data_IF_477662936037
#
_entry.id   IF_477662936037
#
_cell.length_a   1.000
_cell.length_b   1.000
_cell.length_c   1.000
_cell.angle_alpha   90.00
_cell.angle_beta   90.00
_cell.angle_gamma   90.00
#
_symmetry.space_group_name_H-M   'P 1'
#
loop_
_entity.id
_entity.type
_entity.pdbx_description
1 polymer ?
#
# COMPACT_ATOMS: atom_id res chain seq x y z
N UNK A 1 6.81 22.07 -16.13
CA UNK A 1 5.50 20.93 -16.29
C UNK A 1 5.85 19.80 -15.29
N UNK A 2 6.24 19.56 -13.92
CA UNK A 2 6.65 18.47 -13.73
C UNK A 2 5.09 17.43 -13.80
N UNK A 3 5.65 16.55 -15.16
CA UNK A 3 4.97 14.73 -14.67
C UNK A 3 5.51 14.25 -13.25
N UNK A 4 4.30 15.09 -12.63
CA UNK A 4 4.17 13.87 -11.37
C UNK A 4 3.79 12.85 -11.64
N UNK A 5 4.42 11.54 -12.10
CA UNK A 5 4.03 10.24 -12.14
C UNK A 5 3.43 9.76 -11.03
N UNK A 6 1.82 10.02 -10.74
CA UNK A 6 0.70 10.11 -10.15
C UNK A 6 0.51 8.25 -10.60
N UNK A 7 1.01 7.49 -9.29
CA UNK A 7 0.55 6.38 -9.23
C UNK A 7 -0.76 6.04 -9.06
N UNK A 8 -1.86 5.48 -9.84
CA UNK A 8 -3.30 5.11 -9.63
C UNK A 8 -3.53 3.84 -8.83
N UNK A 9 -4.81 4.04 -7.87
CA UNK A 9 -5.17 2.60 -6.82
C UNK A 9 -6.58 2.54 -7.00
N UNK A 10 -7.25 1.95 -7.64
CA UNK A 10 -8.40 1.29 -7.81
C UNK A 10 -8.76 0.38 -6.46
N UNK A 11 -9.36 1.02 -5.36
CA UNK A 11 -9.90 -0.13 -4.32
C UNK A 11 -11.30 -0.35 -4.80
N UNK A 12 -11.32 -2.05 -4.82
CA UNK A 12 -12.68 -2.22 -4.88
C UNK A 12 -13.20 -2.20 -3.44
N UNK A 13 -15.06 -2.42 -3.66
CA UNK A 13 -15.65 -2.35 -2.38
C UNK A 13 -15.52 -3.13 -0.89
N UNK A 14 -15.05 -4.41 -1.50
CA UNK A 14 -14.61 -5.08 -0.01
C UNK A 14 -13.20 -4.75 0.36
N UNK A 15 -12.53 -4.87 -0.34
CA UNK A 15 -11.30 -3.70 0.32
C UNK A 15 -11.12 -2.79 1.20
N UNK A 16 -12.14 -2.01 0.40
CA UNK A 16 -12.16 -0.55 0.78
C UNK A 16 -13.03 -0.57 1.97
N UNK A 17 -13.91 -1.71 2.39
CA UNK A 17 -14.59 -1.57 3.60
C UNK A 17 -13.75 -2.07 4.86
N UNK A 18 -12.46 -2.51 4.24
CA UNK A 18 -11.81 -3.35 5.19
C UNK A 18 -10.24 -2.37 6.39
N UNK A 19 -9.64 -1.65 4.94
CA UNK A 19 -9.06 -0.57 4.63
C UNK A 19 -9.91 0.51 5.83
N UNK A 20 -10.75 1.12 5.39
CA UNK A 20 -11.45 2.19 5.94
C UNK A 20 -11.77 1.74 7.87
N UNK A 21 -11.97 0.55 7.98
CA UNK A 21 -12.33 -0.03 9.35
C UNK A 21 -11.20 0.85 10.39
N UNK A 22 -10.13 0.48 9.60
CA UNK A 22 -8.51 0.75 10.21
C UNK A 22 -7.96 1.72 9.93
N UNK A 23 -8.27 2.93 9.25
CA UNK A 23 -7.94 3.90 9.02
C UNK A 23 -9.26 5.12 9.67
N UNK A 24 -8.77 6.03 10.54
CA UNK A 24 -9.24 7.13 10.97
C UNK A 24 -8.88 8.39 10.11
N UNK A 25 -10.33 9.21 10.22
CA UNK A 25 -9.66 10.58 9.43
C UNK A 25 -8.59 11.50 9.69
N UNK A 26 -8.31 12.06 8.67
CA UNK A 26 -6.87 12.49 8.59
C UNK A 26 -5.44 11.81 9.05
N UNK A 27 -5.25 10.75 9.25
CA UNK A 27 -4.61 9.81 8.98
C UNK A 27 -3.64 9.97 7.87
N UNK A 28 -2.26 9.54 7.90
CA UNK A 28 -1.81 8.87 6.61
C UNK A 28 -1.85 7.22 6.20
N UNK A 29 -2.13 6.78 5.22
CA UNK A 29 -1.68 5.60 4.77
C UNK A 29 -0.43 5.22 3.93
N UNK A 30 0.69 4.14 4.43
CA UNK A 30 1.94 4.18 3.51
C UNK A 30 1.28 2.47 2.58
N UNK A 31 1.89 2.61 1.63
CA UNK A 31 1.56 1.18 0.81
C UNK A 31 3.29 1.16 0.84
N UNK A 32 3.56 -0.10 1.72
CA UNK A 32 4.63 -0.08 2.01
C UNK A 32 5.28 -1.93 1.49
N UNK A 33 6.55 -2.25 1.64
CA UNK A 33 7.20 -3.27 1.39
C UNK A 33 7.24 -3.71 2.91
N UNK A 34 6.83 -5.28 2.89
CA UNK A 34 6.69 -6.02 4.03
C UNK A 34 8.09 -7.51 4.09
N UNK A 35 9.12 -6.28 4.03
CA UNK A 35 10.40 -7.75 3.63
C UNK A 35 11.59 -7.33 4.87
N UNK A 36 11.27 -6.61 5.40
CA UNK A 36 12.74 -6.34 6.06
C UNK A 36 13.52 -5.30 5.56
N UNK A 37 13.21 -4.73 4.36
CA UNK A 37 13.78 -3.43 4.40
C UNK A 37 13.73 -1.83 4.46
N UNK A 38 12.42 -1.57 5.46
CA UNK A 38 11.99 -0.40 6.20
C UNK A 38 11.65 -0.69 7.36
N UNK A 39 11.54 0.85 7.93
CA UNK A 39 11.06 0.22 9.74
C UNK A 39 9.73 0.15 9.63
N UNK A 40 9.33 0.00 8.92
CA UNK A 40 7.49 -0.43 8.73
C UNK A 40 7.26 -2.20 8.83
N UNK A 41 8.17 -2.40 8.29
CA UNK A 41 8.48 -4.26 8.40
C UNK A 41 8.38 -5.22 9.33
N UNK A 42 6.97 -5.67 9.75
CA UNK A 42 6.87 -6.51 10.69
C UNK A 42 7.68 -8.14 10.35
N UNK A 43 8.50 -8.34 9.45
CA UNK A 43 9.22 -9.50 8.98
C UNK A 43 10.68 -9.32 9.44
N UNK A 44 11.00 -9.77 10.00
CA UNK A 44 12.65 -9.74 10.28
C UNK A 44 13.51 -10.38 9.65
N UNK A 45 14.04 -9.56 8.17
CA UNK A 45 14.74 -10.47 7.08
C UNK A 45 14.15 -11.96 6.59
N UNK A 46 13.16 -11.71 6.08
CA UNK A 46 12.26 -13.04 5.24
C UNK A 46 13.16 -13.21 4.10
N UNK A 47 14.02 -14.63 4.21
CA UNK A 47 14.18 -15.38 2.83
C UNK A 47 12.56 -16.03 1.87
N UNK A 48 11.78 -15.09 2.77
CA UNK A 48 10.59 -15.00 1.67
C UNK A 48 10.37 -14.89 0.23
N UNK A 49 10.64 -16.01 -0.83
CA UNK A 49 10.31 -16.12 -2.12
C UNK A 49 9.03 -15.22 -2.80
N UNK A 50 9.13 -13.78 -2.16
CA UNK A 50 7.89 -13.02 -2.98
C UNK A 50 7.54 -11.65 -2.58
N UNK A 51 7.45 -10.64 -3.27
CA UNK A 51 7.41 -9.55 -2.83
C UNK A 51 6.00 -9.38 -1.76
N UNK A 52 5.93 -9.09 -0.13
CA UNK A 52 4.96 -8.41 0.32
C UNK A 52 4.64 -7.32 0.60
N UNK A 53 3.28 -6.71 0.28
CA UNK A 53 2.89 -5.57 0.73
C UNK A 53 2.17 -5.18 1.69
N UNK A 54 2.27 -4.34 2.42
CA UNK A 54 1.09 -3.70 3.42
C UNK A 54 0.91 -2.45 3.36
N UNK A 55 -0.08 -2.43 4.29
CA UNK A 55 -0.73 -1.12 4.43
C UNK A 55 0.09 -0.38 5.85
N UNK A 56 0.35 0.50 6.00
CA UNK A 56 0.81 0.98 7.13
C UNK A 56 0.06 2.44 7.59
N UNK A 57 -0.99 2.76 8.70
CA UNK A 57 -1.75 3.60 9.13
C UNK A 57 -0.82 4.55 10.05
N UNK A 58 -0.65 5.59 9.81
CA UNK A 58 0.00 7.07 9.96
C UNK A 58 -0.36 8.19 10.73
N UNK A 59 -0.42 8.53 11.97
CA UNK A 59 -0.89 9.62 12.40
C UNK A 59 -0.22 11.07 11.48
N UNK A 60 1.39 10.87 11.08
CA UNK A 60 1.69 11.91 10.26
C UNK A 60 2.25 11.55 9.38
N UNK A 61 2.96 12.11 8.22
CA UNK A 61 3.82 12.24 7.00
C UNK A 61 5.55 11.54 7.27
N UNK A 62 5.30 10.41 6.36
CA UNK A 62 6.64 10.04 6.94
C UNK A 62 7.36 10.64 5.38
N UNK A 63 8.56 11.67 5.32
CA UNK A 63 9.36 12.07 4.29
C UNK A 63 10.01 10.88 3.28
N UNK A 64 10.58 9.67 4.01
CA UNK A 64 10.79 8.44 3.31
C UNK A 64 9.89 8.25 2.23
N UNK A 65 8.28 8.28 2.78
CA UNK A 65 7.06 7.91 1.97
C UNK A 65 6.72 9.20 1.23
N UNK A 66 6.76 10.16 0.31
CA UNK A 66 6.77 11.03 -0.41
C UNK A 66 5.74 11.08 -1.60
N UNK A 67 6.08 9.97 -2.34
CA UNK A 67 5.05 9.66 -3.57
C UNK A 67 3.34 9.56 -3.38
N UNK A 68 2.68 10.68 -3.68
CA UNK A 68 1.49 10.08 -3.24
C UNK A 68 0.34 9.48 -4.61
N UNK A 69 0.03 8.34 -3.71
CA UNK A 69 -0.79 7.38 -4.79
C UNK A 69 -2.38 7.69 -4.78
N UNK A 70 -3.31 8.48 -5.93
CA UNK A 70 -4.66 8.49 -6.33
C UNK A 70 -5.44 7.69 -6.06
N UNK A 71 -6.38 7.41 -5.15
CA UNK A 71 -6.72 6.16 -4.87
C UNK A 71 -8.86 6.74 -5.09
N UNK A 72 -9.87 5.59 -5.53
CA UNK A 72 -11.25 6.49 -5.62
C UNK A 72 -11.75 6.11 -4.30
N UNK A 73 -11.06 5.75 -3.06
CA UNK A 73 -11.45 5.43 -1.52
C UNK A 73 -11.56 7.00 -0.81
N UNK A 74 -10.18 8.27 -1.34
CA UNK A 74 -10.19 9.06 -0.66
C UNK A 74 -8.88 9.21 0.73
N UNK A 75 -8.17 8.08 0.62
CA UNK A 75 -7.26 8.13 1.19
C UNK A 75 -6.07 8.94 1.34
N UNK A 76 -5.74 9.13 2.58
CA UNK A 76 -4.36 10.01 1.77
C UNK A 76 -2.90 8.69 2.35
N UNK A 77 -2.95 8.67 0.75
CA UNK A 77 -2.27 7.38 0.51
C UNK A 77 -0.65 7.82 -0.33
N UNK A 78 0.10 7.18 0.55
CA UNK A 78 1.57 7.23 -0.11
C UNK A 78 2.89 6.42 -0.78
N UNK A 79 3.49 6.28 -1.36
CA UNK A 79 4.28 5.40 -1.59
C UNK A 79 5.92 5.57 -1.56
N UNK A 80 6.71 5.34 -1.95
CA UNK A 80 8.25 5.19 -1.98
C UNK A 80 8.97 4.65 -3.23
N UNK A 81 10.10 5.98 -3.33
CA UNK A 81 10.31 5.60 -4.67
C UNK A 81 11.01 3.92 -4.58
N UNK A 82 11.53 3.23 -3.57
CA UNK A 82 11.96 1.69 -3.50
C UNK A 82 10.70 1.03 -3.64
N UNK A 83 9.72 1.33 -3.28
CA UNK A 83 8.08 0.20 -3.58
C UNK A 83 7.66 0.31 -5.06
N UNK A 84 8.41 1.51 -5.63
CA UNK A 84 8.37 1.87 -7.02
C UNK A 84 8.76 0.95 -7.91
N UNK A 85 10.00 0.24 -7.17
CA UNK A 85 10.63 -0.98 -8.23
C UNK A 85 9.33 -2.23 -8.65
N UNK A 86 8.67 -2.16 -7.90
CA UNK A 86 7.89 -3.42 -7.46
C UNK A 86 6.51 -3.36 -7.85
N UNK A 87 5.98 -2.17 -8.08
CA UNK A 87 4.60 -1.38 -8.57
C UNK A 87 4.33 -1.25 -10.03
N UNK A 88 3.77 -1.64 -10.78
CA UNK A 88 2.96 -1.28 -12.06
C UNK A 88 2.53 0.04 -12.20
N UNK A 89 2.08 0.58 -12.64
CA UNK A 89 0.98 1.98 -12.87
C UNK A 89 -0.46 1.23 -12.84
N UNK A 90 -1.57 1.71 -12.59
CA UNK A 90 -3.07 1.51 -12.78
C UNK A 90 -3.36 0.51 -11.21
N UNK A 91 -2.81 0.23 -10.09
CA UNK A 91 -2.98 -0.71 -9.13
C UNK A 91 -4.66 -0.85 -8.71
N UNK A 92 -4.38 -1.89 -8.38
CA UNK A 92 -5.90 -2.57 -8.16
C UNK A 92 -5.77 -3.36 -6.70
N UNK A 93 -6.95 -3.04 -5.98
CA UNK A 93 -6.82 -3.37 -4.37
C UNK A 93 -8.19 -3.85 -4.35
N UNK A 94 -8.26 -5.25 -4.09
CA UNK A 94 -9.36 -6.28 -4.07
C UNK A 94 -9.43 -6.95 -3.03
N UNK A 95 -10.60 -7.05 -2.63
CA UNK A 95 -10.45 -8.52 -0.98
C UNK A 95 -11.16 -9.76 -1.93
N UNK A 96 -10.40 -10.95 -1.27
CA UNK A 96 -10.33 -12.17 -2.01
C UNK A 96 -10.17 -12.84 -1.10
N UNK A 97 -11.06 -14.06 -0.22
CA UNK A 97 -10.94 -14.91 0.76
C UNK A 97 -10.77 -14.32 2.05
N UNK A 98 -11.35 -13.05 1.93
CA UNK A 98 -11.38 -12.35 3.26
C UNK A 98 -9.45 -11.50 3.37
N UNK A 99 -8.66 -11.88 2.48
CA UNK A 99 -7.40 -11.22 2.44
C UNK A 99 -7.41 -9.95 1.38
N UNK A 100 -6.94 -9.47 1.66
CA UNK A 100 -6.66 -8.10 0.43
C UNK A 100 -5.52 -8.51 -0.51
N UNK A 101 -6.00 -8.18 -1.40
CA UNK A 101 -4.57 -8.81 -2.59
C UNK A 101 -4.56 -7.30 -3.48
N UNK A 102 -3.39 -7.09 -4.03
CA UNK A 102 -2.67 -6.23 -4.41
C UNK A 102 -2.55 -6.74 -6.32
N UNK A 103 -2.57 -5.85 -7.36
CA UNK A 103 -2.62 -6.10 -8.47
C UNK A 103 -2.51 -4.97 -9.46
N UNK A 104 -1.42 -5.52 -10.48
CA UNK A 104 -1.36 -4.13 -11.46
C UNK A 104 -1.78 -4.95 -12.56
N UNK A 105 -1.16 -4.19 -13.77
CA UNK A 105 -1.88 -4.72 -15.26
C UNK A 105 -0.94 -5.82 -15.64
N UNK A 106 0.31 -6.16 -15.28
CA UNK A 106 1.07 -7.42 -15.22
C UNK A 106 0.35 -8.40 -14.38
N UNK A 107 -0.10 -8.11 -13.70
CA UNK A 107 -0.99 -9.39 -12.40
C UNK A 107 -0.61 -9.43 -11.01
N UNK A 108 -0.96 -10.52 -10.60
CA UNK A 108 -1.14 -10.52 -8.43
C UNK A 108 0.22 -10.49 -8.22
N UNK A 109 0.56 -9.08 -7.48
CA UNK A 109 1.78 -8.83 -6.89
C UNK A 109 1.92 -9.25 -5.70
N UNK A 110 1.14 -9.22 -4.91
CA UNK A 110 0.64 -10.06 -3.34
C UNK A 110 -1.05 -10.53 -2.94
N UNK A 111 -1.21 -11.74 -2.68
CA UNK A 111 -2.36 -11.94 -2.50
C UNK A 111 -3.00 -11.93 -1.03
N UNK A 112 -2.29 -11.28 -0.17
CA UNK A 112 -2.44 -11.41 1.64
C UNK A 112 -1.47 -10.29 1.92
N UNK A 113 -2.05 -9.16 1.34
CA UNK A 113 -1.66 -7.82 2.52
C UNK A 113 -2.08 -7.96 3.59
N UNK A 114 -1.69 -6.69 4.66
CA UNK A 114 -1.92 -6.78 6.18
C UNK A 114 -2.23 -5.41 5.85
N UNK A 115 -3.35 -4.78 6.78
CA UNK A 115 -3.04 -3.61 7.50
C UNK A 115 -2.56 -3.22 8.69
N UNK A 116 -1.41 -2.63 9.15
CA UNK A 116 -0.63 -2.51 10.13
C UNK A 116 -1.20 -0.83 10.24
N UNK A 117 -1.42 -0.76 12.05
CA UNK A 117 -1.60 0.65 12.77
C UNK A 117 -0.10 0.99 13.38
N UNK A 118 0.31 2.07 13.07
CA UNK A 118 1.58 2.47 13.89
C UNK A 118 0.95 3.88 14.23
N UNK A 119 1.17 3.97 15.40
CA UNK A 119 0.63 5.44 16.21
C UNK A 119 1.85 5.83 17.39
#
# INVERSE_FOLDING_TARGET
MSNSESVKMNVKAGAAEKIKKSVKDGQVVLLSLNDGSNKYSNIAGSCAAGTRFQFVVLDQQDPDFSLKVENNIGLNLYTSPAEMQYLGNDLVVDEKNAAISLADDSGVIDAAMTVSENN
#
